data_IF_944354897688
#
_entry.id   IF_944354897688
#
_cell.length_a   1.000
_cell.length_b   1.000
_cell.length_c   1.000
_cell.angle_alpha   90.00
_cell.angle_beta   90.00
_cell.angle_gamma   90.00
#
_symmetry.space_group_name_H-M   'P 1'
#
loop_
_entity.id
_entity.type
_entity.pdbx_description
1 polymer ?
#
# COMPACT_ATOMS: atom_id res chain seq x y z
N UNK A 1 5.09 -6.77 -10.51
CA UNK A 1 6.10 -6.32 -9.11
C UNK A 1 5.25 -6.68 -7.69
N UNK A 2 5.85 -7.23 -6.83
CA UNK A 2 5.11 -7.37 -5.76
C UNK A 2 6.09 -5.86 -4.30
N UNK A 3 5.19 -5.60 -3.55
CA UNK A 3 5.48 -4.79 -3.06
C UNK A 3 5.02 -5.08 -1.25
N UNK A 4 5.41 -4.85 -0.68
CA UNK A 4 5.33 -5.41 0.78
C UNK A 4 5.71 -3.66 1.84
N UNK A 5 4.73 -3.42 2.28
CA UNK A 5 4.59 -2.06 3.15
C UNK A 5 4.38 -2.66 4.83
N UNK A 6 5.47 -2.22 5.85
CA UNK A 6 5.12 -2.64 7.37
C UNK A 6 5.09 -1.00 7.85
N UNK A 7 4.29 -1.07 9.14
CA UNK A 7 3.82 -0.04 9.51
C UNK A 7 4.45 -0.14 11.06
N UNK A 8 5.21 0.60 11.62
CA UNK A 8 5.40 -0.16 12.74
C UNK A 8 3.98 0.33 13.95
N UNK A 9 4.17 -0.98 14.94
CA UNK A 9 2.89 -0.80 15.97
C UNK A 9 2.47 0.04 16.52
N UNK A 10 3.56 0.81 17.38
CA UNK A 10 3.70 2.00 18.07
C UNK A 10 3.27 3.22 17.60
N UNK A 11 2.82 3.77 16.06
CA UNK A 11 2.19 4.11 15.25
C UNK A 11 0.72 4.05 14.94
N UNK A 12 0.11 3.70 15.93
CA UNK A 12 -1.87 3.25 15.42
C UNK A 12 -2.38 4.14 14.55
N UNK A 13 -2.86 3.81 13.03
CA UNK A 13 -3.29 4.53 12.50
C UNK A 13 -4.97 4.04 12.68
N UNK A 14 -5.29 5.46 12.63
CA UNK A 14 -6.92 5.62 12.21
C UNK A 14 -7.69 4.45 11.63
N UNK A 15 -8.84 3.65 12.03
CA UNK A 15 -9.72 2.92 11.24
C UNK A 15 -9.77 3.05 9.49
N UNK A 16 -9.51 2.42 9.02
CA UNK A 16 -9.65 2.29 7.12
C UNK A 16 -8.11 2.84 7.03
N UNK A 17 -7.61 3.74 7.58
CA UNK A 17 -5.92 4.22 7.06
C UNK A 17 -5.16 3.11 6.55
N UNK A 18 -5.32 2.02 6.52
CA UNK A 18 -4.67 0.64 6.09
C UNK A 18 -4.93 0.88 4.48
N UNK A 19 -6.15 0.26 4.65
CA UNK A 19 -6.97 0.33 3.40
C UNK A 19 -7.01 1.53 2.34
N UNK A 20 -6.92 2.53 3.02
CA UNK A 20 -6.89 3.94 2.12
C UNK A 20 -5.21 4.47 1.69
N UNK A 21 -4.39 3.95 2.36
CA UNK A 21 -2.77 3.69 2.08
C UNK A 21 -2.67 2.51 0.99
N UNK A 22 -3.14 1.51 1.04
CA UNK A 22 -3.13 0.43 -0.05
C UNK A 22 -3.60 0.60 -1.20
N UNK A 23 -4.82 1.12 -1.19
CA UNK A 23 -5.32 1.79 -2.48
C UNK A 23 -4.95 2.81 -2.97
N UNK A 24 -4.21 3.72 -2.46
CA UNK A 24 -3.39 4.83 -2.85
C UNK A 24 -1.82 4.36 -3.42
N UNK A 25 -1.53 3.89 -2.70
CA UNK A 25 -0.35 2.88 -3.36
C UNK A 25 0.05 2.00 -4.30
N UNK A 26 -1.49 1.13 -4.06
CA UNK A 26 -2.01 0.41 -5.55
C UNK A 26 -1.78 1.44 -6.98
N UNK A 27 -2.79 2.56 -6.80
CA UNK A 27 -2.70 3.58 -8.14
C UNK A 27 -1.78 4.21 -8.67
N UNK A 28 -0.52 4.68 -7.36
CA UNK A 28 0.61 5.23 -7.62
C UNK A 28 1.34 4.01 -8.91
N UNK A 29 1.62 3.22 -8.15
CA UNK A 29 2.29 1.93 -8.75
C UNK A 29 1.70 1.67 -10.27
N UNK A 30 0.06 1.54 -10.39
CA UNK A 30 -0.41 1.39 -11.53
C UNK A 30 -0.18 2.48 -12.46
N UNK A 31 -0.11 3.77 -12.28
CA UNK A 31 0.22 5.33 -12.89
C UNK A 31 1.82 5.07 -13.40
N UNK A 32 2.48 4.86 -12.28
CA UNK A 32 3.85 4.82 -12.73
C UNK A 32 4.63 3.90 -13.88
N UNK A 33 3.90 2.74 -13.44
CA UNK A 33 4.18 1.54 -13.55
C UNK A 33 3.26 0.49 -14.57
N UNK A 34 2.89 1.35 -16.04
CA UNK A 34 1.28 0.59 -16.57
C UNK A 34 1.49 -0.81 -17.06
N UNK A 35 2.59 -1.06 -17.56
CA UNK A 35 3.52 -2.74 -18.01
C UNK A 35 3.43 -3.72 -16.98
N UNK A 36 3.28 -2.93 -15.62
CA UNK A 36 3.66 -4.08 -14.78
C UNK A 36 2.43 -4.11 -13.60
N UNK A 37 1.57 -4.71 -13.44
CA UNK A 37 0.52 -5.38 -12.33
C UNK A 37 1.59 -5.53 -11.21
N UNK A 38 0.93 -4.41 -10.22
CA UNK A 38 2.21 -3.94 -9.11
C UNK A 38 1.35 -5.04 -7.88
N UNK A 39 1.19 -5.59 -7.02
CA UNK A 39 0.73 -5.92 -6.01
C UNK A 39 1.44 -5.08 -4.61
N UNK A 40 0.35 -4.36 -3.87
CA UNK A 40 0.40 -4.03 -2.93
C UNK A 40 0.34 -4.07 -1.79
N UNK A 41 0.84 -4.72 -0.60
CA UNK A 41 0.24 -5.32 1.23
C UNK A 41 0.66 -4.09 2.07
N UNK A 42 -0.20 -4.25 3.03
CA UNK A 42 0.12 -3.25 3.97
C UNK A 42 -0.14 -3.81 4.75
N UNK A 43 0.61 -3.97 6.16
CA UNK A 43 0.73 -4.45 7.43
C UNK A 43 1.21 -3.85 8.56
N UNK A 44 0.67 -4.12 9.74
CA UNK A 44 1.70 -3.42 10.90
C UNK A 44 2.92 -4.41 11.50
#
# INVERSE_FOLDING_TARGET
>A
MRIEVTIAKTSPLPAGAIDALAGELSRRISHHFPENLGNVTVRY
#
